data_IF_196826755047
#
_entry.id   IF_196826755047
#
_cell.length_a   1.000
_cell.length_b   1.000
_cell.length_c   1.000
_cell.angle_alpha   90.00
_cell.angle_beta   90.00
_cell.angle_gamma   90.00
#
_symmetry.space_group_name_H-M   'P 1'
#
loop_
_entity.id
_entity.type
_entity.pdbx_description
1 polymer ?
#
# COMPACT_ATOMS: atom_id res chain seq x y z
N UNK A 1 18.54 1.80 12.30
CA UNK A 1 19.45 2.27 10.89
C UNK A 1 19.93 0.99 10.96
N UNK A 2 20.71 0.64 12.04
CA UNK A 2 22.20 -0.89 12.15
C UNK A 2 21.63 -1.50 11.31
N UNK A 3 20.24 -2.24 12.01
CA UNK A 3 19.54 -3.75 11.48
C UNK A 3 18.88 -3.46 10.22
N UNK A 4 18.78 -2.19 9.77
CA UNK A 4 18.52 -1.78 7.72
C UNK A 4 19.91 -1.73 7.26
N UNK A 5 20.89 -1.55 7.86
CA UNK A 5 22.27 -1.60 6.88
C UNK A 5 22.60 -3.32 7.07
N UNK A 6 22.22 -4.34 8.03
CA UNK A 6 22.83 -5.13 8.14
C UNK A 6 21.93 -6.25 7.79
N UNK A 7 20.27 -5.93 7.46
CA UNK A 7 19.41 -6.56 6.41
C UNK A 7 20.08 -6.00 5.12
N UNK A 8 20.33 -4.61 4.82
CA UNK A 8 20.60 -4.46 3.20
C UNK A 8 21.83 -5.38 2.80
N UNK A 9 23.13 -5.27 3.85
CA UNK A 9 24.00 -6.35 3.74
C UNK A 9 23.90 -7.59 3.34
N UNK A 10 22.74 -8.30 4.31
CA UNK A 10 22.28 -9.75 3.51
C UNK A 10 21.81 -9.67 2.57
N UNK A 11 21.11 -8.66 2.19
CA UNK A 11 20.72 -8.98 0.44
C UNK A 11 19.30 -8.44 0.30
N UNK A 12 18.60 -7.80 1.33
CA UNK A 12 17.37 -7.15 1.36
C UNK A 12 17.51 -5.44 0.24
N UNK A 13 16.18 -5.93 -0.49
CA UNK A 13 16.18 -4.56 -1.14
C UNK A 13 15.04 -3.71 -0.72
N UNK A 14 13.84 -4.22 -0.48
CA UNK A 14 13.02 -3.68 0.01
C UNK A 14 12.31 -3.19 1.95
N UNK A 15 12.42 -2.37 1.97
CA UNK A 15 11.94 -1.73 3.25
C UNK A 15 10.67 -0.91 3.02
N UNK A 16 10.10 -1.41 4.27
CA UNK A 16 8.70 -0.69 4.66
C UNK A 16 8.57 0.14 5.85
N UNK A 17 8.00 1.33 5.52
CA UNK A 17 7.58 1.94 7.20
C UNK A 17 6.98 2.87 7.38
N UNK A 18 6.12 2.68 8.91
CA UNK A 18 4.68 2.63 8.86
C UNK A 18 4.40 4.68 8.64
N UNK A 19 5.45 5.42 8.77
CA UNK A 19 5.72 7.04 9.35
C UNK A 19 6.53 7.45 7.71
N UNK A 20 5.56 8.36 7.28
CA UNK A 20 6.71 9.47 6.17
C UNK A 20 7.81 10.11 6.36
N UNK A 21 7.67 10.46 7.81
CA UNK A 21 8.89 10.87 8.72
C UNK A 21 9.80 10.02 8.64
N UNK A 22 9.91 8.51 8.88
CA UNK A 22 10.88 7.48 8.64
C UNK A 22 11.96 7.44 7.66
N UNK A 23 10.87 7.49 6.58
CA UNK A 23 11.40 6.97 5.07
C UNK A 23 11.99 8.56 5.20
N UNK A 24 11.38 9.51 4.82
CA UNK A 24 12.26 10.37 4.61
C UNK A 24 13.87 11.06 5.61
N UNK A 25 13.92 10.39 6.54
CA UNK A 25 14.74 10.58 7.71
C UNK A 25 16.44 9.22 7.21
N UNK A 26 15.55 8.18 6.62
CA UNK A 26 16.67 6.75 6.42
C UNK A 26 16.89 7.09 4.87
N UNK A 27 15.84 7.69 4.18
CA UNK A 27 16.03 7.75 2.68
C UNK A 27 18.08 8.28 2.04
N UNK A 28 18.10 9.04 2.55
CA UNK A 28 19.52 9.55 2.32
C UNK A 28 20.75 8.88 3.02
N UNK A 29 20.45 8.30 3.97
CA UNK A 29 21.22 7.23 4.93
C UNK A 29 21.45 5.76 4.38
N UNK A 30 20.41 5.35 3.32
CA UNK A 30 20.46 4.00 3.29
C UNK A 30 21.39 3.73 0.82
N UNK A 31 21.66 3.05 0.78
CA UNK A 31 22.16 2.79 -0.91
C UNK A 31 21.04 3.62 -1.62
N UNK A 32 21.48 4.07 -3.03
CA UNK A 32 20.27 4.27 -3.82
C UNK A 32 19.25 3.36 -4.71
N UNK A 33 19.96 2.00 -4.52
CA UNK A 33 18.92 1.27 -5.01
C UNK A 33 18.05 -0.06 -3.70
N UNK A 34 17.62 0.98 -2.87
CA UNK A 34 16.87 0.47 -1.75
C UNK A 34 15.59 1.09 -2.51
N UNK A 35 14.60 0.40 -2.09
CA UNK A 35 13.04 0.39 -2.68
C UNK A 35 12.85 0.76 -1.10
N UNK A 36 11.82 1.95 -1.01
CA UNK A 36 10.93 2.43 0.01
C UNK A 36 9.55 1.77 -0.14
N UNK A 37 8.64 1.46 0.77
CA UNK A 37 7.93 1.18 1.00
C UNK A 37 6.86 1.67 1.84
N UNK A 38 5.67 2.65 1.52
CA UNK A 38 4.68 3.34 2.35
C UNK A 38 3.72 2.23 3.08
N UNK A 39 4.36 1.55 4.33
CA UNK A 39 3.49 0.63 4.76
C UNK A 39 1.88 0.66 5.72
N UNK A 40 2.17 2.40 6.71
CA UNK A 40 1.15 2.92 7.75
C UNK A 40 -0.23 3.50 6.94
N UNK A 41 -0.55 4.13 7.58
CA UNK A 41 -1.58 5.14 7.26
C UNK A 41 -0.72 6.56 6.54
N UNK A 42 -1.26 7.39 5.57
CA UNK A 42 -0.78 7.84 5.27
C UNK A 42 -1.97 9.19 5.05
N UNK A 43 -1.59 10.51 5.50
CA UNK A 43 -2.47 11.67 5.71
C UNK A 43 -2.13 12.38 4.11
N UNK A 44 -3.37 12.66 3.83
CA UNK A 44 -3.02 13.93 2.68
C UNK A 44 -2.36 14.85 2.40
N UNK A 45 -1.82 15.71 3.61
CA UNK A 45 -1.09 16.46 3.49
C UNK A 45 0.31 16.04 3.44
N UNK A 46 0.58 14.76 3.99
CA UNK A 46 1.99 14.07 3.70
C UNK A 46 2.37 13.29 2.36
N UNK A 47 1.86 13.68 1.28
CA UNK A 47 1.35 12.47 0.45
C UNK A 47 3.12 13.08 -0.63
N UNK A 48 2.76 14.32 -0.81
CA UNK A 48 4.02 15.65 -1.75
C UNK A 48 5.30 14.89 -1.20
N UNK A 49 5.46 14.39 0.21
CA UNK A 49 6.67 14.42 1.04
C UNK A 49 7.39 12.50 0.69
N UNK A 50 6.22 12.16 0.43
CA UNK A 50 6.80 10.75 -0.24
C UNK A 50 6.12 9.52 -1.79
N UNK A 51 5.62 10.09 -2.49
CA UNK A 51 5.40 9.88 -3.93
C UNK A 51 6.97 10.10 -4.68
N UNK A 52 7.85 10.69 -4.32
CA UNK A 52 9.17 10.56 -5.01
C UNK A 52 10.04 9.75 -4.60
N UNK A 53 9.98 9.26 -3.17
CA UNK A 53 10.71 8.23 -2.32
C UNK A 53 10.33 6.62 -2.49
N UNK A 54 8.58 6.49 -2.16
CA UNK A 54 8.15 5.22 -2.21
C UNK A 54 7.89 4.30 -3.68
N UNK A 55 8.56 3.46 -3.94
CA UNK A 55 8.38 2.78 -5.06
C UNK A 55 6.88 2.17 -4.82
N UNK A 56 6.10 2.21 -3.59
CA UNK A 56 5.12 1.67 -3.70
C UNK A 56 4.03 2.14 -2.26
N UNK A 57 3.26 2.22 -2.15
CA UNK A 57 2.24 2.77 -1.39
C UNK A 57 1.24 2.07 -1.07
N UNK A 58 1.09 1.24 -0.23
CA UNK A 58 0.17 0.09 0.23
C UNK A 58 -1.17 0.79 0.88
N UNK A 59 -1.04 1.72 1.33
CA UNK A 59 -1.79 2.16 2.58
C UNK A 59 -3.63 3.11 1.65
N UNK A 60 -3.54 3.28 0.51
CA UNK A 60 -4.54 3.94 -0.33
C UNK A 60 -5.87 3.20 0.32
N UNK A 61 -6.33 4.00 1.06
CA UNK A 61 -7.65 3.81 1.87
C UNK A 61 -9.12 4.68 1.31
N UNK A 62 -8.81 5.56 1.10
CA UNK A 62 -9.96 6.50 0.22
C UNK A 62 -9.57 6.75 -1.44
N UNK A 63 -10.70 7.12 -1.85
CA UNK A 63 -10.82 7.65 -3.21
C UNK A 63 -10.03 9.09 -3.03
N UNK A 64 -10.35 9.88 -1.96
CA UNK A 64 -9.75 11.14 -1.88
C UNK A 64 -8.45 11.13 -1.71
N UNK A 65 -7.84 10.06 -0.93
CA UNK A 65 -6.48 10.04 -1.15
C UNK A 65 -5.82 9.53 -2.22
N UNK A 66 -5.82 8.77 -3.11
CA UNK A 66 -5.56 8.54 -4.50
C UNK A 66 -5.72 10.13 -5.41
N UNK A 67 -6.87 10.69 -5.23
CA UNK A 67 -6.91 12.34 -5.93
C UNK A 67 -5.50 12.88 -5.54
N UNK A 68 -5.51 12.85 -4.13
CA UNK A 68 -4.67 13.63 -3.54
C UNK A 68 -3.14 13.44 -4.36
N UNK A 69 -2.96 11.78 -4.12
CA UNK A 69 -1.35 11.36 -4.79
C UNK A 69 -1.80 11.27 -6.23
N UNK A 70 -2.68 11.75 -7.31
CA UNK A 70 -2.72 12.08 -8.65
C UNK A 70 -2.47 13.83 -8.37
N UNK A 71 -3.11 14.32 -7.97
CA UNK A 71 -2.82 16.11 -8.14
C UNK A 71 -1.29 16.15 -7.56
N UNK A 72 -0.23 15.56 -6.65
CA UNK A 72 0.58 16.16 -6.25
C UNK A 72 1.53 15.36 -7.07
N UNK A 73 1.13 14.08 -7.98
CA UNK A 73 2.21 13.65 -9.23
C UNK A 73 1.73 13.90 -10.36
N UNK A 74 1.18 14.57 -10.65
CA UNK A 74 0.88 15.19 -12.28
C UNK A 74 1.57 16.65 -11.82
N UNK A 75 1.70 17.46 -10.55
CA UNK A 75 2.53 18.55 -10.57
C UNK A 75 4.21 18.16 -11.16
N UNK A 76 4.54 17.26 -10.77
CA UNK A 76 5.84 16.95 -11.01
C UNK A 76 6.13 15.82 -11.56
N UNK A 77 5.16 15.25 -12.58
CA UNK A 77 5.18 14.45 -13.88
C UNK A 77 5.94 13.16 -13.40
N UNK A 78 5.36 12.78 -12.10
CA UNK A 78 5.41 11.42 -11.81
C UNK A 78 3.97 10.19 -11.91
N UNK A 79 4.86 8.93 -11.91
CA UNK A 79 3.56 8.33 -11.85
C UNK A 79 3.81 7.21 -10.25
N UNK A 80 2.74 7.17 -9.90
CA UNK A 80 2.50 6.54 -8.86
C UNK A 80 1.98 4.89 -8.33
N UNK A 81 2.81 3.79 -7.72
CA UNK A 81 1.63 2.80 -7.78
C UNK A 81 1.66 2.36 -6.30
N UNK A 82 0.53 2.53 -6.68
CA UNK A 82 -0.29 2.27 -5.54
C UNK A 82 -1.37 0.49 -5.06
N UNK A 83 -1.49 -0.10 -3.85
CA UNK A 83 -2.33 -0.87 -3.46
C UNK A 83 -3.46 -0.13 -2.79
N UNK A 84 -4.69 -0.74 -3.21
CA UNK A 84 -5.76 -0.33 -2.23
C UNK A 84 -5.79 -1.21 -0.83
N UNK A 85 -6.13 -0.23 0.36
CA UNK A 85 -5.90 -1.09 1.31
C UNK A 85 -7.31 -1.21 1.51
N UNK A 86 -7.71 -2.70 2.31
CA UNK A 86 -8.79 -2.96 2.20
C UNK A 86 -9.01 -3.69 3.67
N UNK A 87 -10.64 -3.31 4.10
CA UNK A 87 -10.74 -3.43 5.75
C UNK A 87 -11.66 -5.18 5.73
N UNK A 88 -10.44 -6.01 5.47
CA UNK A 88 -11.56 -7.04 5.22
C UNK A 88 -12.46 -7.94 6.39
N UNK A 89 -11.52 -7.75 7.46
CA UNK A 89 -12.40 -8.12 9.16
C UNK A 89 -13.02 -7.47 9.37
N UNK A 90 -13.56 -6.43 8.82
CA UNK A 90 -14.98 -5.28 9.06
C UNK A 90 -14.69 -4.80 10.32
N UNK A 91 -13.14 -4.36 11.07
CA UNK A 91 -13.03 -3.58 12.12
C UNK A 91 -13.14 -1.85 11.69
N UNK A 92 -13.91 -1.82 12.76
CA UNK A 92 -14.59 -0.34 12.84
C UNK A 92 -13.58 0.84 13.06
N UNK A 93 -12.66 0.62 13.98
CA UNK A 93 -11.63 1.15 13.83
C UNK A 93 -10.75 1.32 13.20
N UNK A 94 -10.10 0.21 12.20
CA UNK A 94 -9.28 0.28 11.42
C UNK A 94 -9.62 1.12 9.93
N UNK A 95 -8.57 1.47 9.48
CA UNK A 95 -8.62 1.83 8.17
C UNK A 95 -9.00 1.05 6.43
N UNK A 96 -9.25 1.40 5.88
CA UNK A 96 -9.46 0.95 4.50
C UNK A 96 -10.86 0.53 3.87
N UNK A 97 -10.86 0.24 2.63
CA UNK A 97 -11.90 0.18 2.20
C UNK A 97 -12.82 -1.09 2.51
N UNK A 98 -14.14 -0.83 2.23
CA UNK A 98 -14.81 -1.98 2.81
C UNK A 98 -14.84 -2.84 1.89
N UNK A 99 -14.78 -3.99 1.49
CA UNK A 99 -14.76 -5.17 0.70
C UNK A 99 -15.40 -4.68 -0.66
N UNK A 100 -16.87 -4.33 -0.32
CA UNK A 100 -18.09 -4.30 -1.57
C UNK A 100 -17.90 -3.02 -2.40
N UNK A 101 -16.75 -2.03 -1.57
CA UNK A 101 -16.68 -0.44 -2.02
C UNK A 101 -15.25 -1.03 -3.16
N UNK A 102 -14.82 -1.74 -3.29
CA UNK A 102 -13.00 -1.89 -3.55
C UNK A 102 -13.71 -1.86 -5.35
N UNK A 103 -14.21 -2.45 -6.07
CA UNK A 103 -14.88 -2.53 -7.65
C UNK A 103 -15.00 -1.22 -7.81
N UNK A 104 -15.54 -0.04 -7.25
CA UNK A 104 -16.44 1.11 -7.34
C UNK A 104 -15.10 1.75 -7.20
N UNK A 105 -14.07 1.79 -6.18
CA UNK A 105 -12.84 2.42 -5.89
C UNK A 105 -11.93 2.50 -7.42
N UNK A 106 -11.89 1.18 -7.44
CA UNK A 106 -11.35 1.19 -8.47
C UNK A 106 -11.50 1.42 -9.69
N UNK A 107 -12.41 1.47 -10.09
CA UNK A 107 -12.61 1.89 -11.47
C UNK A 107 -13.30 3.53 -11.48
N UNK A 108 -12.96 4.19 -10.18
CA UNK A 108 -13.02 5.87 -10.26
C UNK A 108 -11.29 5.73 -10.17
N UNK A 109 -10.49 4.93 -9.47
CA UNK A 109 -8.83 5.48 -9.40
C UNK A 109 -8.07 5.28 -11.13
N UNK A 110 -8.96 4.28 -11.88
CA UNK A 110 -8.20 3.48 -13.04
C UNK A 110 -8.57 5.00 -13.90
N UNK A 111 -9.27 5.78 -13.67
CA UNK A 111 -9.16 7.27 -14.60
C UNK A 111 -7.99 8.12 -14.31
N UNK A 112 -7.03 7.64 -13.31
CA UNK A 112 -5.85 8.45 -12.59
C UNK A 112 -5.08 8.44 -13.17
N UNK A 113 -4.27 9.50 -14.73
CA UNK A 113 -3.16 8.86 -15.26
C UNK A 113 -1.66 8.38 -14.49
N UNK A 114 -1.63 9.49 -13.36
CA UNK A 114 -0.27 9.40 -12.83
C UNK A 114 -0.64 8.27 -11.39
N UNK A 115 -1.34 7.60 -11.54
CA UNK A 115 -1.76 6.59 -10.25
C UNK A 115 -2.51 5.47 -10.90
N UNK A 116 -1.05 4.56 -10.32
CA UNK A 116 -1.25 2.82 -10.66
C UNK A 116 -1.85 2.05 -10.24
N UNK A 117 -2.44 1.46 -10.08
CA UNK A 117 -3.07 0.46 -8.88
C UNK A 117 -2.37 -0.84 -9.71
N UNK A 118 -1.37 -1.27 -8.23
CA UNK A 118 -0.72 -2.74 -8.54
C UNK A 118 -1.56 -4.05 -7.79
N UNK A 119 -2.50 -3.73 -7.45
CA UNK A 119 -3.06 -4.85 -6.49
C UNK A 119 -3.92 -4.47 -5.14
N UNK A 120 -3.78 -5.01 -4.42
CA UNK A 120 -4.44 -4.85 -2.65
C UNK A 120 -3.59 -5.18 -1.40
N UNK A 121 -3.90 -4.42 -0.45
CA UNK A 121 -3.55 -5.03 0.83
C UNK A 121 -4.31 -5.21 1.66
N UNK A 122 -3.79 -5.35 2.66
CA UNK A 122 -5.04 -5.87 4.23
C UNK A 122 -3.94 -5.82 4.99
N UNK A 123 -4.17 -5.35 6.39
CA UNK A 123 -4.02 -5.75 7.61
C UNK A 123 -4.98 -6.32 8.78
N UNK A 124 -4.39 -7.98 8.99
CA UNK A 124 -4.91 -8.50 9.96
C UNK A 124 -5.06 -8.51 11.49
N UNK A 125 -6.31 -8.42 12.14
CA UNK A 125 -6.06 -8.53 13.64
C UNK A 125 -5.13 -9.33 14.33
N UNK A 126 -4.35 -8.48 15.33
CA UNK A 126 -3.90 -9.56 16.21
C UNK A 126 -5.04 -10.90 16.48
N UNK A 127 -4.62 -11.92 16.50
CA UNK A 127 -5.08 -12.97 16.74
C UNK A 127 -4.14 -14.25 17.52
N UNK A 128 -4.14 -14.79 18.56
CA UNK A 128 -3.45 -16.00 19.17
C UNK A 128 -3.46 -16.60 18.33
N UNK A 129 -4.02 -17.46 17.67
CA UNK A 129 -3.85 -18.45 16.43
C UNK A 129 -4.08 -17.86 15.26
N UNK A 130 -2.52 -17.68 14.22
CA UNK A 130 -2.56 -17.27 13.07
C UNK A 130 -4.00 -18.11 11.91
N UNK A 131 -4.01 -19.26 12.38
CA UNK A 131 -4.89 -19.78 11.83
C UNK A 131 -6.38 -18.99 11.34
N UNK A 132 -6.73 -18.23 12.54
CA UNK A 132 -8.36 -17.38 12.55
C UNK A 132 -7.81 -16.65 11.79
N UNK A 133 -6.48 -15.87 11.00
CA UNK A 133 -6.24 -14.94 9.90
C UNK A 133 -6.33 -15.51 8.55
N UNK A 134 -6.30 -16.87 8.32
CA UNK A 134 -6.51 -17.37 7.42
C UNK A 134 -8.04 -16.95 6.16
N UNK A 135 -9.22 -16.93 6.84
CA UNK A 135 -10.26 -16.15 5.76
C UNK A 135 -10.56 -14.67 5.98
N UNK A 136 -9.50 -14.29 6.32
CA UNK A 136 -8.99 -12.47 6.07
C UNK A 136 -8.22 -12.84 4.51
N UNK A 137 -7.14 -13.31 4.57
CA UNK A 137 -6.15 -13.28 3.73
C UNK A 137 -6.83 -13.99 2.60
N UNK A 138 -8.03 -15.15 2.82
CA UNK A 138 -8.55 -15.76 1.47
C UNK A 138 -9.56 -14.74 0.43
N UNK A 139 -10.23 -14.25 1.45
CA UNK A 139 -11.03 -13.25 1.03
C UNK A 139 -10.21 -11.65 0.35
N UNK A 140 -9.42 -11.53 1.23
CA UNK A 140 -8.66 -10.57 -0.05
C UNK A 140 -8.02 -11.17 -1.11
N UNK A 141 -7.53 -12.70 -1.27
CA UNK A 141 -7.22 -13.15 -2.06
C UNK A 141 -8.32 -13.33 -3.35
N UNK A 142 -9.54 -13.77 -3.00
CA UNK A 142 -10.80 -14.06 -3.73
C UNK A 142 -10.91 -12.57 -4.61
N UNK A 143 -11.45 -11.78 -3.45
CA UNK A 143 -11.23 -10.20 -4.37
C UNK A 143 -9.97 -9.96 -5.63
N UNK A 144 -8.75 -10.45 -5.52
CA UNK A 144 -7.83 -10.19 -5.95
C UNK A 144 -7.85 -10.50 -7.29
N UNK A 145 -8.27 -11.99 -7.26
CA UNK A 145 -8.69 -12.67 -8.33
C UNK A 145 -9.48 -12.11 -8.97
N UNK A 146 -10.93 -12.15 -8.79
CA UNK A 146 -12.00 -11.34 -9.16
C UNK A 146 -12.02 -10.12 -9.81
N UNK A 147 -10.87 -8.88 -9.33
CA UNK A 147 -10.47 -7.70 -9.87
C UNK A 147 -9.55 -8.17 -11.31
N UNK A 148 -9.02 -8.61 -10.81
CA UNK A 148 -7.81 -9.14 -11.94
C UNK A 148 -8.49 -9.65 -12.74
N UNK A 149 -9.52 -10.92 -13.15
CA UNK A 149 -10.26 -11.21 -13.52
C UNK A 149 -10.98 -10.59 -15.05
N UNK A 150 -11.32 -9.13 -14.64
CA UNK A 150 -12.40 -8.51 -14.95
C UNK A 150 -11.07 -7.33 -16.09
N UNK A 151 -9.78 -7.49 -16.12
CA UNK A 151 -8.92 -6.58 -17.30
C UNK A 151 -9.47 -5.53 -17.14
N UNK A 152 -9.10 -4.61 -16.15
CA UNK A 152 -9.96 -3.46 -16.46
C UNK A 152 -8.43 -2.58 -16.92
N UNK A 153 -8.70 -1.38 -17.49
CA UNK A 153 -7.48 -0.78 -17.95
C UNK A 153 -7.11 0.14 -17.00
N UNK A 154 -5.31 0.18 -17.16
CA UNK A 154 -4.70 0.96 -16.42
C UNK A 154 -5.23 0.41 -15.10
N UNK A 155 -5.25 -1.09 -14.57
CA UNK A 155 -5.35 -1.84 -13.51
C UNK A 155 -4.54 -3.29 -13.94
N UNK A 156 -3.08 -2.97 -12.76
CA UNK A 156 -2.27 -4.39 -13.05
C UNK A 156 -2.66 -5.08 -11.52
N UNK A 157 -3.27 -6.25 -11.05
CA UNK A 157 -3.05 -6.46 -10.28
C UNK A 157 -2.43 -7.78 -10.10
N UNK A 158 -1.30 -7.48 -9.52
CA UNK A 158 0.33 -8.21 -9.95
C UNK A 158 0.59 -8.57 -8.28
N UNK A 159 0.39 -7.61 -7.13
CA UNK A 159 0.84 -7.51 -6.15
C UNK A 159 -0.61 -7.80 -4.80
N UNK A 160 -0.26 -8.72 -3.89
CA UNK A 160 -0.62 -8.77 -2.57
C UNK A 160 0.00 -8.52 -1.25
N UNK A 161 -0.19 -7.66 -0.44
CA UNK A 161 0.17 -7.43 0.94
C UNK A 161 -0.67 -7.61 1.80
N UNK A 162 0.20 -8.49 2.70
CA UNK A 162 -0.95 -9.27 3.52
C UNK A 162 -0.08 -8.83 5.01
N UNK A 163 -0.40 -8.24 5.92
CA UNK A 163 0.25 -7.88 7.29
C UNK A 163 -0.75 -8.30 8.56
N UNK A 164 -0.46 -8.45 9.77
CA UNK A 164 -1.03 -8.68 11.15
C UNK A 164 -0.65 -7.57 11.85
N UNK A 165 -1.40 -7.00 12.81
CA UNK A 165 -1.04 -6.12 14.04
C UNK A 165 -0.45 -7.52 14.71
N UNK A 166 0.73 -6.72 15.06
CA UNK A 166 1.60 -7.53 16.27
C UNK A 166 2.31 -7.01 16.96
N UNK A 167 2.51 -6.76 18.53
CA UNK A 167 3.56 -6.50 19.17
C UNK A 167 4.85 -7.14 18.37
N UNK A 168 5.99 -6.09 18.11
CA UNK A 168 7.53 -6.96 18.29
C UNK A 168 7.83 -6.26 19.70
#
# INVERSE_FOLDING_TARGET
MEMLKEAYEAGSRDFGENRVQEIMEKYGQMPEDVRWHMIGHLQKNKVRQVIDKAVLIHSVDTVELAEQIEKDAAKRDLTVDILLEVNVAEEESKFGFRTEEVEAAVMKIKEFPHVHIKGLMTIAPFVSNSEDNREVFKKLYQLYVDIRSKNIDNVNMSVLSMGMTGRL
#
